data_IF_311544447407
#
_entry.id   IF_311544447407
#
_cell.length_a   1.000
_cell.length_b   1.000
_cell.length_c   1.000
_cell.angle_alpha   90.00
_cell.angle_beta   90.00
_cell.angle_gamma   90.00
#
_symmetry.space_group_name_H-M   'P 1'
#
loop_
_entity.id
_entity.type
_entity.pdbx_description
1 polymer ?
#
# COMPACT_ATOMS: atom_id res chain seq x y z
N UNK A 1 -9.23 32.26 6.47
CA UNK A 1 -9.27 30.97 6.95
C UNK A 1 -9.83 29.95 5.79
N UNK A 2 -9.52 29.38 4.66
CA UNK A 2 -9.69 28.83 4.00
C UNK A 2 -10.19 27.04 4.36
N UNK A 3 -11.55 26.75 4.08
CA UNK A 3 -12.21 25.83 4.37
C UNK A 3 -11.71 24.38 3.45
N UNK A 4 -11.13 24.22 4.00
CA UNK A 4 -10.43 22.54 3.55
C UNK A 4 -11.84 21.50 3.07
N UNK A 5 -11.15 20.57 2.01
CA UNK A 5 -12.75 19.37 1.90
C UNK A 5 -11.85 18.12 1.34
N UNK A 6 -12.31 17.61 1.23
CA UNK A 6 -11.51 15.92 1.70
C UNK A 6 -11.81 15.12 -0.06
N UNK A 7 -11.16 14.41 -0.20
CA UNK A 7 -10.73 13.63 -1.20
C UNK A 7 -10.88 12.60 -1.20
N UNK A 8 -12.17 11.48 -1.56
CA UNK A 8 -12.13 9.94 -1.40
C UNK A 8 -11.32 8.95 -2.52
N UNK A 9 -10.89 8.15 -1.87
CA UNK A 9 -10.33 7.07 -2.52
C UNK A 9 -11.31 5.40 -2.34
N UNK A 10 -11.90 5.04 -3.28
CA UNK A 10 -12.82 3.98 -3.17
C UNK A 10 -12.80 2.83 -2.66
N UNK A 11 -13.59 2.20 -1.66
CA UNK A 11 -12.71 0.86 -1.21
C UNK A 11 -11.79 0.95 0.02
N UNK A 12 -11.93 1.16 1.06
CA UNK A 12 -12.12 0.76 2.51
C UNK A 12 -10.83 -0.06 2.96
N UNK A 13 -10.43 -0.04 4.36
CA UNK A 13 -9.52 -0.91 5.05
C UNK A 13 -9.30 -2.10 4.38
N UNK A 14 -8.60 -2.97 5.03
CA UNK A 14 -7.65 -4.64 4.50
C UNK A 14 -8.77 -5.49 4.31
N UNK A 15 -9.39 -5.68 5.50
CA UNK A 15 -10.20 -6.91 6.07
C UNK A 15 -11.67 -6.39 4.95
N UNK A 16 -11.85 -5.16 5.08
CA UNK A 16 -13.22 -4.75 4.48
C UNK A 16 -13.15 -5.21 2.83
N UNK A 17 -11.76 -4.74 1.92
CA UNK A 17 -11.82 -5.19 0.48
C UNK A 17 -11.41 -6.71 0.47
N UNK A 18 -11.01 -7.68 1.59
CA UNK A 18 -11.01 -8.83 1.63
C UNK A 18 -12.71 -9.66 1.64
N UNK A 19 -13.68 -9.07 2.76
CA UNK A 19 -14.77 -9.14 2.51
C UNK A 19 -15.67 -8.95 0.92
N UNK A 20 -14.92 -7.76 0.90
CA UNK A 20 -15.70 -7.31 -0.69
C UNK A 20 -15.76 -8.28 -1.91
N UNK A 21 -14.82 -8.93 -1.94
CA UNK A 21 -13.96 -9.64 -3.14
C UNK A 21 -14.71 -11.08 -2.59
N UNK A 22 -14.55 -11.40 -1.50
CA UNK A 22 -15.35 -12.56 -0.87
C UNK A 22 -16.74 -12.71 -1.75
N UNK A 23 -17.85 -12.01 -1.14
CA UNK A 23 -19.00 -11.64 -1.47
C UNK A 23 -19.32 -11.33 -2.80
N UNK A 24 -18.23 -10.34 -3.87
CA UNK A 24 -18.66 -10.62 -5.18
C UNK A 24 -17.90 -11.51 -5.89
N UNK A 25 -17.48 -12.63 -5.39
CA UNK A 25 -16.93 -13.69 -6.11
C UNK A 25 -15.46 -13.74 -6.74
N UNK A 26 -14.56 -12.46 -6.23
CA UNK A 26 -13.61 -12.14 -7.26
C UNK A 26 -12.08 -12.36 -6.57
N UNK A 27 -12.22 -12.90 -5.43
CA UNK A 27 -11.38 -14.17 -5.20
C UNK A 27 -11.89 -15.38 -5.23
N UNK A 28 -10.69 -15.94 -6.14
CA UNK A 28 -10.96 -17.48 -5.96
C UNK A 28 -10.20 -17.76 -5.15
N UNK A 29 -10.78 -19.83 -4.92
CA UNK A 29 -10.29 -19.95 -4.19
C UNK A 29 -8.69 -20.47 -3.82
N UNK A 30 -8.18 -20.31 -5.01
CA UNK A 30 -6.77 -20.70 -4.86
C UNK A 30 -6.08 -19.12 -4.40
N UNK A 31 -6.40 -17.88 -4.35
CA UNK A 31 -5.92 -17.01 -3.87
C UNK A 31 -6.61 -16.40 -2.05
N UNK A 32 -8.03 -17.09 -1.93
CA UNK A 32 -8.02 -17.52 -0.96
C UNK A 32 -6.98 -18.44 -0.21
N UNK A 33 -6.44 -19.33 -0.70
CA UNK A 33 -5.61 -20.45 0.11
C UNK A 33 -4.45 -19.45 0.40
N UNK A 34 -4.14 -19.05 -0.57
CA UNK A 34 -2.80 -17.95 -0.71
C UNK A 34 -2.41 -17.11 0.42
N UNK A 35 -3.66 -16.32 0.40
CA UNK A 35 -3.69 -15.11 1.62
C UNK A 35 -4.00 -15.85 3.06
N UNK A 36 -4.71 -16.72 3.12
CA UNK A 36 -4.65 -17.41 3.99
C UNK A 36 -3.69 -18.19 4.64
N UNK A 37 -2.81 -18.92 3.88
CA UNK A 37 -1.39 -20.04 4.61
C UNK A 37 -0.12 -19.25 4.36
N UNK A 38 -0.20 -18.55 2.88
CA UNK A 38 0.96 -18.60 1.72
C UNK A 38 1.64 -16.60 2.60
N UNK A 39 0.91 -16.08 2.63
CA UNK A 39 1.32 -14.53 2.00
C UNK A 39 1.28 -13.68 3.15
N UNK A 40 0.82 -14.30 4.68
CA UNK A 40 1.55 -13.76 5.78
C UNK A 40 2.58 -14.14 6.13
N UNK A 41 3.84 -15.01 5.43
CA UNK A 41 5.12 -15.29 5.70
C UNK A 41 5.89 -14.03 4.60
N UNK A 42 5.66 -14.04 3.71
CA UNK A 42 5.75 -12.84 2.78
C UNK A 42 5.47 -11.66 2.84
N UNK A 43 4.82 -11.34 3.67
CA UNK A 43 4.57 -9.79 4.28
C UNK A 43 4.74 -9.32 5.42
N UNK A 44 5.47 -9.96 5.77
CA UNK A 44 6.04 -10.06 7.26
C UNK A 44 7.13 -8.60 7.12
N UNK A 45 6.48 -7.34 7.95
CA UNK A 45 8.02 -6.40 8.00
C UNK A 45 8.90 -6.55 9.27
N UNK A 46 10.22 -6.31 8.55
CA UNK A 46 11.10 -5.94 10.06
C UNK A 46 11.57 -4.59 10.01
N UNK A 47 11.61 -3.85 9.27
CA UNK A 47 11.98 -2.69 9.71
C UNK A 47 11.43 -1.76 8.62
N UNK A 48 10.69 -0.47 9.05
CA UNK A 48 9.82 0.57 8.23
C UNK A 48 10.63 1.74 8.48
N UNK A 49 10.05 2.90 7.88
CA UNK A 49 10.22 4.48 8.19
C UNK A 49 8.76 5.15 7.39
N UNK A 50 9.02 6.31 7.68
CA UNK A 50 7.58 7.26 7.55
C UNK A 50 8.57 8.91 6.89
N UNK A 51 8.18 9.72 5.71
CA UNK A 51 8.31 10.72 5.63
C UNK A 51 7.48 11.51 5.11
N UNK A 52 7.17 12.51 5.59
CA UNK A 52 6.05 13.66 5.09
C UNK A 52 6.37 14.83 4.02
N UNK A 53 5.62 14.80 2.63
CA UNK A 53 5.52 15.69 1.86
C UNK A 53 4.36 16.24 2.00
N UNK A 54 4.12 17.75 2.63
CA UNK A 54 3.07 18.86 2.34
C UNK A 54 3.06 19.60 1.10
N UNK A 55 2.06 20.35 1.18
CA UNK A 55 1.61 21.10 -0.14
C UNK A 55 1.58 20.24 -1.65
N UNK A 56 2.07 19.14 -1.50
CA UNK A 56 1.55 18.46 -3.02
C UNK A 56 0.24 18.54 -3.92
N UNK A 57 0.64 18.31 -5.11
CA UNK A 57 -0.46 18.39 -5.76
C UNK A 57 -1.14 16.84 -5.76
N UNK A 58 -2.42 16.74 -5.45
CA UNK A 58 -2.57 14.98 -5.14
C UNK A 58 -3.80 15.01 -6.19
N UNK A 59 -3.98 13.87 -6.71
CA UNK A 59 -5.28 13.97 -8.08
C UNK A 59 -6.60 13.22 -6.57
N UNK A 60 -7.41 13.73 -6.88
CA UNK A 60 -9.17 13.47 -6.44
C UNK A 60 -9.94 12.39 -7.33
N UNK A 61 -9.69 11.48 -7.07
CA UNK A 61 -10.55 10.35 -7.52
C UNK A 61 -11.86 10.05 -7.20
N UNK A 62 -12.54 10.75 -6.42
CA UNK A 62 -13.49 10.96 -5.51
C UNK A 62 -14.84 11.87 -6.46
N UNK A 63 -14.27 12.88 -7.45
CA UNK A 63 -14.99 13.40 -7.78
C UNK A 63 -14.26 14.12 -9.06
N UNK A 64 -14.20 13.11 -10.26
CA UNK A 64 -13.82 13.12 -11.31
C UNK A 64 -12.13 13.07 -11.77
N UNK A 65 -11.55 13.40 -10.61
CA UNK A 65 -9.81 13.12 -11.24
C UNK A 65 -9.31 13.91 -11.30
N UNK A 66 -9.45 15.18 -10.73
CA UNK A 66 -9.27 17.31 -10.40
C UNK A 66 -7.53 16.83 -9.39
N UNK A 67 -7.02 17.75 -9.36
CA UNK A 67 -5.84 18.27 -8.45
C UNK A 67 -5.69 19.24 -7.03
N UNK A 68 -5.68 18.57 -6.48
CA UNK A 68 -5.78 19.67 -5.37
C UNK A 68 -4.73 19.38 -4.14
N UNK A 69 -4.15 20.29 -3.55
CA UNK A 69 -3.51 20.61 -2.70
C UNK A 69 -4.09 19.64 -1.16
N UNK A 70 -2.29 18.84 -1.26
CA UNK A 70 -2.60 17.94 0.41
C UNK A 70 -1.60 17.27 0.34
N UNK A 71 -1.58 16.57 1.64
CA UNK A 71 -0.49 15.86 2.17
C UNK A 71 -0.43 14.13 1.71
N UNK A 72 0.70 14.08 1.36
CA UNK A 72 1.37 12.95 0.93
C UNK A 72 2.79 12.11 2.35
N UNK A 73 2.18 10.76 2.45
CA UNK A 73 2.96 9.96 3.31
C UNK A 73 3.91 9.44 2.39
N UNK A 74 5.14 9.69 2.60
CA UNK A 74 6.27 8.10 1.69
C UNK A 74 6.30 7.00 2.79
N UNK A 75 6.62 5.73 2.23
CA UNK A 75 6.51 4.91 3.57
C UNK A 75 8.21 4.04 2.68
N UNK A 76 8.79 3.74 3.16
CA UNK A 76 9.62 2.68 3.06
C UNK A 76 9.90 1.73 4.09
N UNK A 77 9.84 0.04 3.57
CA UNK A 77 9.40 -1.00 3.78
C UNK A 77 10.45 -1.60 3.74
N UNK A 78 11.15 -2.58 4.71
CA UNK A 78 11.81 -3.70 4.27
C UNK A 78 10.92 -4.66 5.08
N UNK A 79 11.06 -6.20 4.41
CA UNK A 79 10.27 -7.19 4.47
C UNK A 79 11.58 -8.43 5.69
N UNK A 80 10.92 -9.74 5.95
CA UNK A 80 11.62 -10.75 6.72
C UNK A 80 12.46 -11.30 5.22
N UNK A 81 12.36 -11.26 3.89
CA UNK A 81 13.19 -11.42 2.98
C UNK A 81 13.69 -10.66 2.46
N UNK A 82 14.02 -9.75 2.94
CA UNK A 82 14.93 -8.47 2.36
C UNK A 82 14.44 -7.71 1.32
N UNK A 83 13.06 -7.91 0.89
CA UNK A 83 12.47 -7.25 0.04
C UNK A 83 11.97 -5.74 -0.05
N UNK A 84 12.93 -4.80 -0.58
CA UNK A 84 12.30 -3.18 0.15
C UNK A 84 11.29 -2.68 -0.93
N UNK A 85 10.53 -2.15 -0.25
CA UNK A 85 8.94 -1.31 -1.37
C UNK A 85 8.94 0.31 -0.41
N UNK A 86 8.97 1.05 -1.60
CA UNK A 86 8.76 2.09 -1.56
C UNK A 86 7.04 2.42 -1.79
N UNK A 87 6.08 2.96 -0.44
CA UNK A 87 4.97 2.81 -0.49
C UNK A 87 4.55 4.63 -0.65
N UNK A 88 3.61 5.13 -1.55
CA UNK A 88 3.18 6.08 -1.03
C UNK A 88 1.65 5.73 -0.53
N UNK A 89 0.98 6.95 0.16
CA UNK A 89 -0.44 7.19 0.64
C UNK A 89 -0.41 8.67 0.74
N UNK A 90 -2.06 9.13 0.61
CA UNK A 90 -2.16 10.54 0.90
C UNK A 90 -3.59 10.80 1.71
N UNK A 91 -3.21 11.89 2.31
CA UNK A 91 -4.20 12.38 3.32
C UNK A 91 -5.46 12.85 2.96
N UNK A 92 -6.43 12.40 3.70
CA UNK A 92 -7.90 12.31 3.75
C UNK A 92 -8.54 12.77 4.76
N UNK A 93 -9.34 13.91 5.04
CA UNK A 93 -10.32 14.50 6.28
C UNK A 93 -10.72 14.38 6.63
N UNK A 94 -11.93 13.11 6.17
CA UNK A 94 -12.43 12.38 6.91
C UNK A 94 -13.05 10.99 5.89
N UNK A 95 -12.79 9.61 5.77
CA UNK A 95 -12.73 8.90 7.13
C UNK A 95 -11.40 7.26 6.58
N UNK A 96 -10.69 7.23 7.76
CA UNK A 96 -9.85 7.59 8.12
C UNK A 96 -8.53 8.08 8.28
N UNK A 97 -7.86 8.92 7.59
CA UNK A 97 -7.09 9.62 7.88
C UNK A 97 -6.07 8.84 6.65
N UNK A 98 -5.19 8.01 5.86
CA UNK A 98 -4.42 7.56 4.86
C UNK A 98 -5.05 6.42 4.29
N UNK A 99 -4.76 6.48 3.04
CA UNK A 99 -4.89 5.31 1.87
C UNK A 99 -3.41 5.08 1.18
N UNK A 100 -3.00 4.08 0.24
CA UNK A 100 -2.22 3.68 -0.13
C UNK A 100 -2.80 3.98 -1.70
N UNK A 101 -1.86 4.61 -2.21
CA UNK A 101 -2.09 5.00 -4.02
C UNK A 101 -2.05 3.85 -4.38
N UNK A 102 -3.33 3.97 -5.46
CA UNK A 102 -3.65 2.75 -6.64
C UNK A 102 -2.02 2.38 -6.88
N UNK A 103 -1.57 3.45 -7.40
CA UNK A 103 -0.08 2.78 -8.21
C UNK A 103 0.60 1.85 -7.96
N UNK A 104 1.84 1.15 -8.93
CA UNK A 104 2.64 -0.04 -8.45
C UNK A 104 3.49 0.42 -7.09
N UNK A 105 3.78 -0.07 -6.57
CA UNK A 105 5.09 -0.14 -5.34
C UNK A 105 6.28 -0.33 -6.22
N UNK A 106 7.32 0.67 -5.96
CA UNK A 106 8.70 0.25 -6.70
C UNK A 106 9.41 -0.55 -5.81
N UNK A 107 10.30 -1.51 -5.77
CA UNK A 107 10.98 -2.06 -5.34
C UNK A 107 12.52 -1.90 -5.57
N UNK A 108 13.43 -2.22 -5.19
CA UNK A 108 15.13 -1.96 -5.47
C UNK A 108 16.01 -3.30 -4.94
N UNK A 109 15.07 -4.33 -4.92
CA UNK A 109 15.46 -5.43 -4.43
C UNK A 109 16.34 -6.37 -5.73
N UNK A 110 16.95 -7.17 -5.84
CA UNK A 110 17.17 -8.44 -6.79
C UNK A 110 16.66 -9.73 -6.16
N UNK A 111 15.92 -9.87 -5.24
CA UNK A 111 15.01 -10.33 -4.49
C UNK A 111 13.67 -9.88 -4.20
N UNK A 112 12.64 -10.71 -4.73
CA UNK A 112 10.97 -10.22 -3.82
C UNK A 112 10.51 -11.39 -4.14
N UNK A 113 9.79 -12.07 -3.10
CA UNK A 113 9.83 -13.46 -2.66
C UNK A 113 8.17 -13.52 -3.29
N UNK A 114 7.71 -12.59 -3.53
CA UNK A 114 5.73 -12.25 -4.23
C UNK A 114 6.39 -12.50 -5.77
N UNK A 115 7.33 -11.58 -5.98
CA UNK A 115 7.62 -11.97 -7.65
C UNK A 115 8.21 -12.82 -7.97
N UNK A 116 9.49 -13.50 -7.03
CA UNK A 116 9.97 -15.01 -7.23
C UNK A 116 9.67 -16.11 -6.89
N UNK A 117 8.64 -16.38 -6.17
CA UNK A 117 8.64 -17.33 -5.22
C UNK A 117 6.60 -17.85 -6.11
N UNK A 118 5.64 -16.70 -5.83
CA UNK A 118 4.32 -17.05 -5.85
C UNK A 118 4.41 -16.44 -7.42
N UNK A 119 4.75 -15.50 -7.81
CA UNK A 119 4.69 -15.65 -9.48
C UNK A 119 5.91 -15.98 -10.53
N UNK A 120 6.39 -16.71 -9.75
CA UNK A 120 7.36 -17.08 -11.17
C UNK A 120 8.29 -16.64 -11.79
N UNK A 121 8.25 -15.51 -11.43
CA UNK A 121 9.48 -14.36 -12.56
C UNK A 121 10.49 -14.55 -12.24
N UNK A 122 11.05 -14.78 -11.30
CA UNK A 122 12.61 -14.77 -11.21
C UNK A 122 13.12 -15.46 -12.07
N UNK A 123 13.87 -15.05 -13.01
CA UNK A 123 15.34 -15.14 -13.45
C UNK A 123 16.31 -13.64 -13.33
N UNK A 124 17.22 -14.08 -13.33
CA UNK A 124 18.60 -13.17 -12.64
C UNK A 124 19.35 -12.57 -13.60
N UNK A 125 18.23 -11.13 -13.09
CA UNK A 125 18.34 -10.05 -14.18
C UNK A 125 18.53 -8.57 -13.14
N UNK A 126 19.64 -7.75 -13.22
CA UNK A 126 20.24 -6.92 -12.31
C UNK A 126 19.00 -5.66 -12.70
N UNK A 127 18.08 -5.84 -11.95
CA UNK A 127 16.86 -4.74 -12.34
C UNK A 127 16.56 -3.11 -12.05
N UNK A 128 17.08 -2.62 -12.06
CA UNK A 128 17.11 -1.15 -12.03
C UNK A 128 15.55 -0.80 -11.51
N UNK A 129 15.13 -0.14 -9.91
CA UNK A 129 13.98 -0.02 -9.89
C UNK A 129 12.50 -0.26 -10.52
N UNK A 130 12.01 -1.59 -10.07
CA UNK A 130 11.06 -2.22 -10.78
C UNK A 130 9.45 -1.99 -10.25
N UNK A 131 8.47 -1.82 -10.98
CA UNK A 131 7.45 -1.53 -10.59
C UNK A 131 6.57 -2.86 -10.19
N UNK A 132 6.86 -3.26 -8.84
CA UNK A 132 5.82 -4.14 -8.39
C UNK A 132 5.05 -4.39 -9.02
N UNK A 133 4.03 -5.65 -9.09
CA UNK A 133 2.43 -5.68 -9.22
C UNK A 133 1.38 -6.26 -8.38
N UNK A 134 2.38 -6.24 -6.70
CA UNK A 134 1.74 -6.27 -5.81
C UNK A 134 0.06 -6.12 -5.51
N UNK A 135 -0.69 -7.19 -5.86
CA UNK A 135 -1.55 -6.51 -5.71
C UNK A 135 -2.58 -5.56 -4.15
N UNK A 136 -3.39 -5.41 -4.63
CA UNK A 136 -3.84 -4.03 -4.14
C UNK A 136 -4.31 -4.61 -2.62
N UNK A 137 -5.55 -5.39 -2.31
CA UNK A 137 -5.01 -6.08 -0.86
C UNK A 137 -3.98 -5.88 0.01
N UNK A 138 -2.89 -6.45 -0.71
CA UNK A 138 -1.70 -6.87 -0.04
C UNK A 138 -0.85 -5.51 0.30
N UNK A 139 -1.07 -4.54 -0.87
CA UNK A 139 -0.62 -2.72 -0.50
C UNK A 139 -1.51 -2.61 0.58
N UNK A 140 -2.74 -2.42 0.69
CA UNK A 140 -3.47 -2.18 2.01
C UNK A 140 -2.84 -2.75 2.86
N UNK A 141 -2.34 -3.98 3.20
CA UNK A 141 -1.87 -4.38 4.44
C UNK A 141 -0.09 -4.07 4.77
N UNK A 142 0.14 -4.04 4.07
CA UNK A 142 1.13 -3.58 4.26
C UNK A 142 1.64 -2.20 5.13
N UNK A 143 0.60 -1.38 4.19
CA UNK A 143 0.50 0.40 4.36
C UNK A 143 -0.27 0.16 5.57
N UNK A 144 -1.65 -0.54 5.84
CA UNK A 144 -1.83 0.07 7.54
C UNK A 144 -1.08 -0.89 8.34
N UNK A 145 -0.15 -1.52 8.34
CA UNK A 145 1.16 -1.85 9.21
C UNK A 145 1.78 -1.08 9.45
N UNK A 146 2.29 -0.44 8.63
CA UNK A 146 3.11 0.58 9.12
C UNK A 146 2.52 1.62 9.34
N UNK A 147 1.13 1.93 9.02
CA UNK A 147 0.42 3.43 10.05
C UNK A 147 0.24 2.90 11.67
N UNK A 148 0.20 1.61 12.07
CA UNK A 148 0.17 1.13 13.41
C UNK A 148 1.29 1.05 13.76
N UNK A 149 2.24 0.77 13.56
CA UNK A 149 4.30 1.03 14.04
C UNK A 149 4.21 2.76 14.27
N UNK A 150 4.04 3.01 13.15
CA UNK A 150 3.91 4.72 13.58
C UNK A 150 3.32 5.61 13.76
N UNK A 151 2.05 5.07 14.60
CA UNK A 151 1.00 6.28 14.77
C UNK A 151 1.27 7.01 15.68
N UNK A 152 2.17 6.42 17.04
CA UNK A 152 2.82 7.58 17.71
C UNK A 152 3.84 8.80 16.80
N UNK A 153 3.75 8.65 15.78
CA UNK A 153 4.87 9.75 15.14
C UNK A 153 3.47 10.32 14.28
N UNK A 154 2.58 9.87 13.42
CA UNK A 154 1.72 10.18 12.49
C UNK A 154 0.77 11.20 13.29
N UNK A 155 0.08 10.36 14.84
CA UNK A 155 -1.31 11.68 15.05
C UNK A 155 -0.90 12.39 16.91
N UNK A 156 0.36 12.89 16.83
CA UNK A 156 0.81 13.61 18.03
C UNK A 156 -0.35 14.63 18.78
N UNK A 157 -1.11 14.01 20.00
CA UNK A 157 -2.35 15.02 20.57
C UNK A 157 -0.98 15.88 21.53
#
# INVERSE_FOLDING_TARGET
MSQKKPIHLYLSRYKEHLAYLRETGQETSSWKELRDEDLPAFLTITDSDIEWQTDMLVRDYAEDGNWKSGDMLHMNITLQDGTKYSIHGYYIEEKQDWFPNENPVIHKSNTCGFCQSILGFGKDRGLKQEFCMLPLPEKKYLFEEVLKRHESELYKV
#
